data_IF_920021634654
#
_entry.id   IF_920021634654
#
_cell.length_a   1.000
_cell.length_b   1.000
_cell.length_c   1.000
_cell.angle_alpha   90.00
_cell.angle_beta   90.00
_cell.angle_gamma   90.00
#
_symmetry.space_group_name_H-M   'P 1'
#
loop_
_entity.id
_entity.type
_entity.pdbx_description
1 polymer ?
#
# COMPACT_ATOMS: atom_id res chain seq x y z
N UNK A 1 24.86 19.09 5.00
CA UNK A 1 25.01 18.15 6.12
C UNK A 1 25.20 16.39 5.72
N UNK A 2 25.48 15.20 6.12
CA UNK A 2 25.37 14.24 5.71
C UNK A 2 24.36 13.48 7.04
N UNK A 3 23.48 13.29 6.64
CA UNK A 3 22.16 11.89 7.39
C UNK A 3 23.00 11.09 8.17
N UNK A 4 22.23 10.42 9.07
CA UNK A 4 22.54 9.36 9.85
C UNK A 4 22.38 8.09 8.91
N UNK A 5 24.09 7.39 8.88
CA UNK A 5 24.17 5.86 7.93
C UNK A 5 23.94 5.35 8.83
N UNK A 6 22.59 4.52 8.72
CA UNK A 6 22.43 2.97 9.77
C UNK A 6 23.29 1.97 9.43
N UNK A 7 24.21 1.44 10.12
CA UNK A 7 24.82 0.68 9.77
C UNK A 7 23.88 -1.11 10.41
N UNK A 8 24.22 -2.30 9.79
CA UNK A 8 23.92 -3.50 10.02
C UNK A 8 23.05 -4.36 11.54
N UNK A 9 23.96 -3.18 12.40
CA UNK A 9 23.72 -3.08 13.82
C UNK A 9 22.84 -2.45 14.62
N UNK A 10 22.87 -1.60 13.62
CA UNK A 10 21.68 -0.32 13.73
C UNK A 10 20.20 -0.85 13.32
N UNK A 11 20.30 -1.41 11.74
CA UNK A 11 19.35 -1.69 11.58
C UNK A 11 18.51 -2.74 12.40
N UNK A 12 19.34 -3.90 13.15
CA UNK A 12 18.92 -4.60 14.08
C UNK A 12 18.37 -4.36 15.03
N UNK A 13 18.94 -3.25 15.71
CA UNK A 13 18.48 -2.89 16.54
C UNK A 13 16.71 -1.81 16.60
N UNK A 14 17.02 -1.06 15.63
CA UNK A 14 15.50 -0.18 15.27
C UNK A 14 14.44 -1.44 14.77
N UNK A 15 14.80 -2.74 14.33
CA UNK A 15 14.09 -3.84 14.27
C UNK A 15 13.57 -4.29 15.27
N UNK A 16 14.39 -4.46 16.60
CA UNK A 16 13.89 -4.90 17.78
C UNK A 16 13.01 -4.07 18.38
N UNK A 17 13.52 -2.71 18.18
CA UNK A 17 12.90 -1.78 19.30
C UNK A 17 11.51 -1.77 18.93
N UNK A 18 11.20 -1.58 17.43
CA UNK A 18 10.21 -1.53 16.39
C UNK A 18 9.39 -2.66 16.96
N UNK A 19 9.47 -4.00 16.69
CA UNK A 19 9.33 -5.20 16.65
C UNK A 19 8.23 -4.99 18.31
N UNK A 20 9.23 -4.87 19.53
CA UNK A 20 8.35 -4.72 20.82
C UNK A 20 7.57 -3.91 20.88
N UNK A 21 7.39 -2.96 20.36
CA UNK A 21 6.49 -1.66 20.25
C UNK A 21 4.82 -1.95 19.66
N UNK A 22 5.65 -2.75 18.41
CA UNK A 22 4.32 -3.35 17.54
C UNK A 22 3.69 -4.41 18.73
N UNK A 23 4.70 -4.96 18.88
CA UNK A 23 3.66 -5.90 19.82
C UNK A 23 3.04 -5.33 21.11
N UNK A 24 3.46 -4.48 21.81
CA UNK A 24 2.84 -3.99 22.64
C UNK A 24 1.43 -3.48 22.56
N UNK A 25 1.76 -2.52 21.22
CA UNK A 25 0.67 -2.43 20.45
C UNK A 25 -0.76 -2.89 20.24
N UNK A 26 -0.28 -4.36 19.81
CA UNK A 26 -0.89 -5.09 19.34
C UNK A 26 -1.99 -6.02 20.21
N UNK A 27 -1.15 -6.00 21.12
CA UNK A 27 -2.12 -6.56 22.64
C UNK A 27 -3.05 -5.81 23.31
N UNK A 28 -2.99 -4.67 23.14
CA UNK A 28 -4.22 -3.77 23.35
C UNK A 28 -4.81 -3.21 21.63
N UNK A 29 -4.26 -3.68 20.40
CA UNK A 29 -5.23 -3.16 19.54
C UNK A 29 -6.65 -3.09 19.62
N UNK A 30 -7.34 -1.60 18.93
CA UNK A 30 -8.44 -1.54 18.80
C UNK A 30 -9.01 -2.38 17.15
N UNK A 31 -9.58 -3.12 17.10
CA UNK A 31 -10.11 -4.61 15.58
C UNK A 31 -11.49 -3.66 15.40
N UNK A 32 -11.74 -3.47 14.52
CA UNK A 32 -13.18 -2.12 13.75
C UNK A 32 -12.85 -3.38 12.90
N UNK A 33 -14.63 -4.33 12.85
CA UNK A 33 -15.07 -4.85 11.30
C UNK A 33 -15.74 -4.40 10.76
N UNK A 34 -15.05 -3.62 9.40
CA UNK A 34 -15.97 -2.56 8.55
C UNK A 34 -16.77 -3.10 7.68
N UNK A 35 -17.99 -2.52 7.30
CA UNK A 35 -19.27 -2.94 6.27
C UNK A 35 -18.44 -3.18 4.32
N UNK A 36 -17.43 -4.20 4.38
CA UNK A 36 -16.70 -4.06 3.15
C UNK A 36 -16.11 -5.46 2.89
N UNK A 37 -16.15 -5.22 1.50
CA UNK A 37 -15.48 -6.96 1.09
C UNK A 37 -14.59 -6.43 -0.01
N UNK A 38 -13.03 -6.45 0.61
CA UNK A 38 -12.31 -6.11 -0.31
C UNK A 38 -11.84 -7.13 -1.53
N UNK A 39 -12.53 -8.70 -1.63
CA UNK A 39 -12.13 -9.41 -2.67
C UNK A 39 -12.92 -8.65 -3.89
N UNK A 40 -14.58 -8.81 -3.57
CA UNK A 40 -15.65 -8.25 -4.50
C UNK A 40 -15.03 -7.16 -5.14
N UNK A 41 -14.74 -6.12 -4.24
CA UNK A 41 -14.45 -4.91 -5.04
C UNK A 41 -13.47 -5.25 -5.83
N UNK A 42 -11.78 -6.12 -5.77
CA UNK A 42 -11.06 -6.02 -6.19
C UNK A 42 -11.27 -6.84 -7.63
N UNK A 43 -12.28 -7.65 -7.86
CA UNK A 43 -12.74 -8.94 -8.91
C UNK A 43 -13.35 -7.16 -9.60
N UNK A 44 -14.33 -6.34 -9.20
CA UNK A 44 -15.21 -5.75 -10.02
C UNK A 44 -13.92 -4.63 -10.31
N UNK A 45 -13.59 -4.06 -10.04
CA UNK A 45 -11.90 -2.93 -11.13
C UNK A 45 -11.27 -3.80 -11.75
N UNK A 46 -10.55 -5.12 -11.47
CA UNK A 46 -9.72 -5.74 -12.63
C UNK A 46 -10.58 -6.51 -13.61
N UNK A 47 -11.63 -6.38 -13.36
CA UNK A 47 -12.81 -7.12 -14.99
C UNK A 47 -13.80 -5.68 -15.21
N UNK A 48 -15.20 -6.09 -15.26
CA UNK A 48 -15.96 -5.27 -16.02
C UNK A 48 -16.57 -4.10 -14.64
N UNK A 49 -16.78 -2.98 -14.39
CA UNK A 49 -17.35 -1.95 -13.57
C UNK A 49 -18.90 -1.79 -13.72
N UNK A 50 -19.91 -2.82 -14.52
CA UNK A 50 -21.27 -2.71 -14.63
C UNK A 50 -21.66 -4.26 -14.46
N UNK A 51 -20.96 -5.34 -14.56
CA UNK A 51 -21.23 -6.56 -14.65
C UNK A 51 -21.91 -7.20 -12.98
N UNK A 52 -22.59 -7.82 -12.77
CA UNK A 52 -22.47 -8.02 -11.24
C UNK A 52 -22.01 -8.96 -10.87
N UNK A 53 -22.16 -9.12 -9.43
CA UNK A 53 -20.73 -9.62 -9.11
C UNK A 53 -20.71 -11.47 -8.89
N UNK A 54 -22.19 -11.89 -9.46
CA UNK A 54 -22.35 -13.09 -9.06
C UNK A 54 -21.90 -13.97 -10.52
N UNK A 55 -21.87 -12.84 -11.21
CA UNK A 55 -21.83 -13.07 -12.90
C UNK A 55 -19.96 -13.01 -13.12
N UNK A 56 -19.77 -12.33 -12.70
CA UNK A 56 -18.11 -11.95 -12.73
C UNK A 56 -17.54 -13.18 -11.91
N UNK A 57 -17.98 -13.62 -10.94
CA UNK A 57 -17.32 -14.68 -10.08
C UNK A 57 -17.15 -16.06 -11.01
N UNK A 58 -18.87 -16.22 -10.94
CA UNK A 58 -18.62 -17.26 -11.85
C UNK A 58 -18.14 -17.41 -13.09
N UNK A 59 -17.85 -16.55 -13.65
CA UNK A 59 -17.03 -16.30 -15.56
C UNK A 59 -15.92 -16.54 -15.23
N UNK A 60 -15.48 -15.66 -13.86
CA UNK A 60 -13.91 -15.95 -13.26
C UNK A 60 -13.66 -17.47 -12.93
N UNK A 61 -14.68 -18.33 -12.70
CA UNK A 61 -14.17 -19.39 -12.13
C UNK A 61 -14.17 -20.62 -13.17
N UNK A 62 -15.45 -20.05 -14.02
CA UNK A 62 -15.51 -21.36 -15.08
C UNK A 62 -14.35 -21.23 -16.27
N UNK A 63 -13.51 -19.66 -16.04
CA UNK A 63 -12.47 -19.70 -17.41
C UNK A 63 -11.33 -20.41 -16.81
N UNK A 64 -11.14 -19.63 -15.68
CA UNK A 64 -9.86 -20.14 -14.98
C UNK A 64 -9.74 -21.22 -14.17
N UNK A 65 -10.23 -21.56 -13.36
CA UNK A 65 -10.82 -23.49 -13.38
C UNK A 65 -10.78 -24.30 -14.28
N UNK A 66 -11.78 -23.73 -15.23
CA UNK A 66 -12.25 -24.78 -16.05
C UNK A 66 -11.38 -25.01 -17.35
N UNK A 67 -11.51 -24.04 -18.19
CA UNK A 67 -10.69 -24.18 -19.59
C UNK A 67 -9.27 -23.16 -19.72
N UNK A 68 -9.21 -22.44 -18.85
CA UNK A 68 -7.77 -21.79 -19.21
C UNK A 68 -7.43 -20.89 -17.94
N UNK A 69 -6.28 -22.26 -17.77
CA UNK A 69 -5.40 -22.06 -16.39
C UNK A 69 -4.78 -20.34 -16.47
N UNK A 70 -4.57 -19.82 -15.08
CA UNK A 70 -3.95 -18.41 -15.08
C UNK A 70 -2.87 -18.78 -15.71
N UNK A 71 -2.42 -17.51 -16.56
CA UNK A 71 -1.04 -17.44 -16.82
C UNK A 71 -0.37 -16.36 -16.65
N UNK A 72 -0.83 -15.16 -15.58
CA UNK A 72 -0.27 -14.16 -14.86
C UNK A 72 -0.96 -13.94 -13.56
N UNK A 73 0.17 -12.99 -12.73
CA UNK A 73 -0.23 -13.20 -11.18
C UNK A 73 -1.92 -12.38 -11.21
N UNK A 74 -2.04 -11.69 -12.03
CA UNK A 74 -3.69 -11.01 -11.57
C UNK A 74 -4.44 -12.06 -11.94
N UNK A 75 -4.73 -12.48 -12.97
CA UNK A 75 -5.32 -14.03 -13.50
C UNK A 75 -5.64 -15.04 -12.41
N UNK A 76 -4.34 -15.34 -11.62
CA UNK A 76 -4.75 -15.95 -10.26
C UNK A 76 -4.96 -15.50 -8.87
N UNK A 77 -4.82 -14.04 -8.98
CA UNK A 77 -5.24 -13.32 -7.76
C UNK A 77 -6.40 -13.10 -8.15
N UNK A 78 -7.65 -13.07 -9.10
CA UNK A 78 -8.72 -13.24 -9.27
C UNK A 78 -9.49 -14.12 -9.29
N UNK A 79 -9.23 -15.16 -9.74
CA UNK A 79 -9.40 -17.08 -9.25
C UNK A 79 -9.38 -17.19 -8.04
N UNK A 80 -8.49 -16.74 -7.20
CA UNK A 80 -8.30 -17.05 -5.68
C UNK A 80 -9.53 -16.17 -5.30
N UNK A 81 -9.16 -14.48 -5.40
CA UNK A 81 -10.58 -14.10 -4.98
C UNK A 81 -11.62 -14.54 -5.44
N UNK A 82 -12.10 -14.74 -6.26
CA UNK A 82 -13.56 -15.26 -6.85
C UNK A 82 -13.59 -16.53 -6.03
N UNK A 83 -13.19 -17.24 -5.79
CA UNK A 83 -13.61 -18.47 -4.79
C UNK A 83 -13.81 -18.55 -3.37
N UNK A 84 -13.11 -17.42 -2.76
CA UNK A 84 -13.72 -16.47 -1.35
C UNK A 84 -15.13 -15.57 -1.42
N UNK A 85 -15.12 -15.05 -2.69
CA UNK A 85 -16.70 -14.26 -2.91
C UNK A 85 -17.26 -15.58 -3.12
N UNK A 86 -17.60 -16.28 -3.97
CA UNK A 86 -18.28 -17.33 -4.06
C UNK A 86 -19.05 -18.27 -3.05
N UNK A 87 -17.85 -18.64 -1.90
CA UNK A 87 -18.42 -18.83 -0.89
C UNK A 87 -18.92 -18.18 0.05
N UNK A 88 -18.94 -16.92 -0.05
CA UNK A 88 -19.52 -15.93 0.66
C UNK A 88 -20.98 -15.49 -0.33
N UNK A 89 -21.50 -15.79 -1.23
CA UNK A 89 -22.73 -15.62 -1.89
C UNK A 89 -23.17 -17.07 -1.59
N UNK A 90 -22.83 -18.09 -1.90
CA UNK A 90 -23.25 -19.49 -1.54
C UNK A 90 -23.56 -19.63 -0.46
N UNK A 91 -23.26 -18.91 0.89
CA UNK A 91 -23.49 -19.14 2.23
C UNK A 91 -25.22 -18.41 2.02
N UNK A 92 -24.94 -16.94 1.64
CA UNK A 92 -25.87 -16.23 2.08
C UNK A 92 -27.31 -16.62 1.00
N UNK A 93 -27.07 -17.44 0.02
CA UNK A 93 -28.06 -18.01 -0.49
C UNK A 93 -28.64 -19.13 0.27
N UNK A 94 -27.87 -20.17 0.46
CA UNK A 94 -28.42 -21.26 1.81
C UNK A 94 -29.22 -20.86 2.58
N UNK A 95 -28.52 -19.42 3.56
CA UNK A 95 -29.10 -18.45 3.98
C UNK A 95 -30.64 -18.23 4.30
N UNK A 96 -30.45 -17.71 3.29
CA UNK A 96 -31.79 -17.30 2.97
C UNK A 96 -33.16 -18.09 2.91
N UNK A 97 -32.58 -19.28 2.50
CA UNK A 97 -33.36 -20.00 2.06
C UNK A 97 -34.17 -20.64 3.52
N UNK A 98 -33.30 -20.92 4.00
CA UNK A 98 -33.48 -20.89 5.74
C UNK A 98 -34.30 -20.09 6.61
N UNK A 99 -33.86 -18.31 6.68
CA UNK A 99 -34.07 -17.48 7.18
C UNK A 99 -34.59 -16.03 6.47
N UNK A 100 -35.17 -16.05 5.74
CA UNK A 100 -35.77 -14.79 4.82
C UNK A 100 -34.92 -13.09 5.26
N UNK A 101 -34.56 -12.94 6.48
CA UNK A 101 -34.30 -12.38 6.72
C UNK A 101 -32.54 -12.07 7.62
N UNK A 102 -31.89 -13.29 6.59
CA UNK A 102 -30.52 -13.30 6.84
C UNK A 102 -29.62 -12.04 6.30
N UNK A 103 -28.83 -11.87 6.95
CA UNK A 103 -27.69 -10.58 6.65
C UNK A 103 -27.66 -10.57 5.23
N UNK A 104 -27.38 -9.74 4.23
CA UNK A 104 -26.93 -9.59 3.20
C UNK A 104 -25.83 -8.97 3.11
N UNK A 105 -24.73 -10.09 2.78
CA UNK A 105 -23.05 -9.59 2.50
C UNK A 105 -22.73 -8.09 1.78
N UNK A 106 -21.84 -7.33 2.00
CA UNK A 106 -21.48 -6.27 1.16
C UNK A 106 -21.35 -6.34 -0.27
N UNK A 107 -20.54 -7.78 -0.82
CA UNK A 107 -20.98 -7.80 -2.14
C UNK A 107 -22.46 -7.97 -2.90
N UNK A 108 -22.97 -8.05 -2.04
CA UNK A 108 -24.68 -8.14 -2.90
C UNK A 108 -25.76 -7.44 -2.23
N UNK A 109 -25.08 -6.42 -1.41
CA UNK A 109 -25.55 -5.57 -1.99
C UNK A 109 -24.80 -4.20 -2.71
N UNK A 110 -23.99 -4.11 -2.97
CA UNK A 110 -22.84 -3.23 -4.07
C UNK A 110 -22.69 -4.38 -4.94
N UNK A 111 -23.59 -5.20 -6.11
CA UNK A 111 -23.41 -5.80 -6.91
C UNK A 111 -22.30 -5.20 -8.32
N UNK A 112 -22.41 -4.19 -8.29
CA UNK A 112 -21.21 -3.65 -8.99
C UNK A 112 -20.25 -2.38 -8.69
N UNK A 113 -18.98 -2.26 -9.44
CA UNK A 113 -18.43 -1.08 -9.09
C UNK A 113 -19.23 0.04 -9.32
N UNK A 114 -19.97 0.15 -9.65
CA UNK A 114 -20.77 1.83 -10.00
C UNK A 114 -21.44 1.61 -8.47
N UNK A 115 -22.03 0.77 -8.07
CA UNK A 115 -22.69 0.64 -6.80
C UNK A 115 -21.97 0.97 -5.66
N UNK A 116 -20.71 0.10 -5.65
CA UNK A 116 -19.71 0.77 -4.66
C UNK A 116 -19.26 1.99 -5.02
N UNK A 117 -18.89 2.35 -5.79
CA UNK A 117 -19.15 4.10 -5.63
C UNK A 117 -19.70 4.64 -5.34
N UNK A 118 -21.22 4.51 -5.83
CA UNK A 118 -22.39 5.63 -4.85
C UNK A 118 -22.33 5.08 -3.63
N UNK A 119 -22.30 3.58 -2.84
CA UNK A 119 -21.74 3.90 -1.59
C UNK A 119 -20.57 4.66 -0.92
N UNK A 120 -19.49 4.18 -1.91
CA UNK A 120 -18.43 5.25 -1.40
C UNK A 120 -18.66 6.69 -1.17
N UNK A 121 -19.01 7.40 -1.73
CA UNK A 121 -19.98 8.62 -2.20
C UNK A 121 -20.88 9.31 -0.95
N UNK A 122 -22.08 8.23 -0.69
CA UNK A 122 -22.98 8.40 0.46
C UNK A 122 -21.81 8.12 2.07
N UNK A 123 -21.03 7.69 2.04
CA UNK A 123 -19.95 7.06 3.42
C UNK A 123 -19.15 7.77 3.39
N UNK A 124 -18.57 8.63 2.53
CA UNK A 124 -17.57 10.24 2.63
C UNK A 124 -17.99 11.05 3.24
N UNK A 125 -19.39 11.13 3.69
CA UNK A 125 -19.91 12.47 4.47
C UNK A 125 -20.22 11.87 5.48
N UNK A 126 -19.66 10.84 6.08
CA UNK A 126 -20.32 10.24 7.33
C UNK A 126 -19.08 9.27 8.29
N UNK A 127 -17.85 9.63 7.62
CA UNK A 127 -16.76 8.92 7.76
C UNK A 127 -16.78 9.21 9.09
N UNK A 128 -16.78 7.77 10.26
CA UNK A 128 -16.02 8.44 11.50
C UNK A 128 -14.96 8.05 11.59
N UNK A 129 -14.37 9.40 12.85
CA UNK A 129 -12.93 8.87 12.89
C UNK A 129 -12.52 7.59 14.39
N UNK A 130 -12.36 7.05 13.59
CA UNK A 130 -11.58 5.97 14.94
C UNK A 130 -10.29 6.61 15.42
N UNK A 131 -10.32 6.91 16.21
CA UNK A 131 -9.22 7.59 17.20
C UNK A 131 -9.10 6.74 18.86
N UNK A 132 -8.46 6.37 18.88
CA UNK A 132 -8.24 5.50 20.12
C UNK A 132 -6.29 6.36 20.87
N UNK A 133 -6.25 6.90 21.59
CA UNK A 133 -5.12 6.80 22.09
C UNK A 133 -4.28 6.23 22.22
N UNK A 134 -3.07 6.60 21.82
CA UNK A 134 -2.20 5.22 21.93
C UNK A 134 -1.85 3.97 21.02
N UNK A 135 -3.28 3.56 20.71
CA UNK A 135 -3.49 2.65 20.27
C UNK A 135 -2.95 1.87 18.87
N UNK A 136 -2.95 0.82 18.45
CA UNK A 136 -2.90 0.65 17.22
C UNK A 136 -4.32 0.15 16.69
N UNK A 137 -4.98 0.48 15.24
CA UNK A 137 -6.27 0.54 14.64
C UNK A 137 -5.98 -0.64 13.69
N UNK A 138 -6.76 -1.60 13.80
CA UNK A 138 -7.42 -2.66 12.79
C UNK A 138 -8.01 -3.03 12.43
N UNK A 139 -8.40 -2.59 10.93
CA UNK A 139 -9.82 -2.67 9.74
C UNK A 139 -9.78 -3.87 9.50
N UNK A 140 -10.98 -4.48 9.41
CA UNK A 140 -10.89 -6.31 8.79
C UNK A 140 -12.21 -6.03 8.22
N UNK A 141 -12.23 -6.35 6.86
CA UNK A 141 -13.36 -6.46 6.24
C UNK A 141 -14.49 -7.62 6.58
N UNK A 142 -15.78 -7.79 5.97
CA UNK A 142 -17.01 -8.80 6.23
C UNK A 142 -15.89 -10.53 6.32
N UNK A 143 -14.95 -11.00 5.57
CA UNK A 143 -14.32 -12.22 5.35
C UNK A 143 -12.85 -12.14 6.46
N UNK A 144 -12.78 -10.88 7.24
CA UNK A 144 -11.93 -11.24 8.30
C UNK A 144 -10.65 -10.79 7.59
N UNK A 145 -10.65 -9.81 6.13
CA UNK A 145 -9.60 -9.70 6.00
C UNK A 145 -9.10 -8.51 6.31
N UNK A 146 -7.71 -8.11 6.73
CA UNK A 146 -7.20 -6.63 7.23
C UNK A 146 -7.16 -5.63 5.89
N UNK A 147 -7.72 -4.67 6.14
CA UNK A 147 -8.25 -3.99 4.98
C UNK A 147 -7.39 -2.64 5.38
N UNK A 148 -7.05 -2.14 6.44
CA UNK A 148 -6.00 -1.27 6.75
C UNK A 148 -5.54 -1.58 8.56
N UNK A 149 -4.04 -1.03 8.72
CA UNK A 149 -3.45 -0.47 9.84
C UNK A 149 -3.05 1.05 9.96
N UNK A 150 -3.81 1.52 11.14
CA UNK A 150 -3.71 2.96 11.69
C UNK A 150 -2.56 2.51 12.74
N UNK A 151 -1.25 3.31 13.34
CA UNK A 151 -0.38 3.31 13.88
C UNK A 151 -0.14 4.67 14.74
N UNK A 152 -0.40 4.90 15.37
CA UNK A 152 0.22 6.16 16.53
C UNK A 152 1.62 6.81 16.06
N UNK A 153 2.01 7.70 16.84
CA UNK A 153 3.40 7.90 16.88
C UNK A 153 4.33 6.88 17.74
N UNK A 154 5.51 6.78 17.41
CA UNK A 154 6.38 6.50 17.57
C UNK A 154 7.07 6.69 19.42
N UNK A 155 7.17 6.48 20.29
CA UNK A 155 7.12 7.53 21.59
C UNK A 155 8.32 7.97 21.42
N UNK A 156 8.39 9.60 21.72
CA UNK A 156 9.59 10.42 21.65
C UNK A 156 10.50 9.72 23.03
N UNK A 157 12.09 9.74 22.58
CA UNK A 157 13.13 9.39 23.51
C UNK A 157 12.69 10.07 24.72
N UNK A 158 13.14 9.85 26.25
CA UNK A 158 13.19 10.88 27.00
C UNK A 158 13.75 12.22 26.87
N UNK A 159 13.90 13.21 27.73
CA UNK A 159 13.82 14.55 27.87
C UNK A 159 15.64 14.67 27.78
N UNK A 160 16.58 13.96 28.61
CA UNK A 160 17.61 14.01 28.85
C UNK A 160 18.20 13.30 27.98
N UNK A 161 17.55 12.70 26.64
CA UNK A 161 18.19 12.02 25.88
C UNK A 161 19.01 12.63 24.48
N UNK A 162 20.68 12.03 24.47
CA UNK A 162 21.38 12.47 23.13
C UNK A 162 20.87 12.25 22.17
N UNK A 163 19.48 11.05 21.79
CA UNK A 163 18.72 10.99 20.62
C UNK A 163 17.78 11.49 20.19
N UNK A 164 17.56 12.12 19.09
CA UNK A 164 16.59 13.09 18.44
C UNK A 164 15.36 11.69 17.99
N UNK A 165 14.25 12.29 18.48
CA UNK A 165 13.07 11.51 17.48
C UNK A 165 13.03 11.30 16.04
N UNK A 166 12.60 10.12 16.03
CA UNK A 166 12.68 9.74 14.35
C UNK A 166 11.56 10.62 13.78
N UNK A 167 10.36 11.19 14.05
CA UNK A 167 9.38 12.45 13.48
C UNK A 167 10.21 13.59 13.37
N UNK A 168 10.78 14.12 14.26
CA UNK A 168 11.39 15.24 14.53
C UNK A 168 12.49 15.02 13.23
N UNK A 169 13.27 14.02 13.02
CA UNK A 169 14.59 14.15 12.03
C UNK A 169 14.24 14.14 10.54
N UNK A 170 12.57 13.75 10.45
CA UNK A 170 11.92 13.36 8.89
C UNK A 170 11.36 14.71 8.85
N UNK A 171 10.82 15.20 9.55
CA UNK A 171 10.24 16.79 9.41
C UNK A 171 11.30 17.74 9.11
N UNK A 172 12.40 17.78 10.37
CA UNK A 172 13.37 18.85 10.04
C UNK A 172 14.04 18.69 8.14
N UNK A 173 14.13 17.48 7.80
CA UNK A 173 14.58 17.17 6.42
C UNK A 173 13.82 17.74 5.40
N UNK A 174 12.31 16.95 5.71
CA UNK A 174 11.44 17.69 4.76
C UNK A 174 10.84 19.56 4.80
N UNK A 175 11.35 19.83 5.85
CA UNK A 175 11.41 21.42 6.13
C UNK A 175 12.47 22.28 5.54
N UNK A 176 13.57 21.03 5.42
CA UNK A 176 14.97 21.86 4.24
C UNK A 176 14.74 21.86 3.01
N UNK A 177 14.31 20.78 2.79
CA UNK A 177 13.65 20.20 1.29
C UNK A 177 13.19 21.52 0.97
N UNK A 178 11.93 22.00 1.26
CA UNK A 178 11.23 23.13 1.53
C UNK A 178 11.41 24.55 1.22
N UNK A 179 12.78 24.89 2.38
CA UNK A 179 13.72 25.78 2.25
C UNK A 179 14.77 26.12 1.16
N UNK A 180 14.95 25.02 1.00
CA UNK A 180 16.07 25.26 -0.01
C UNK A 180 14.89 24.17 -1.13
N UNK A 181 15.32 24.94 -2.23
CA UNK A 181 13.43 24.45 -3.22
C UNK A 181 14.25 23.76 -4.16
N UNK A 182 14.02 22.16 -3.64
CA UNK A 182 14.98 20.90 -4.54
C UNK A 182 13.52 20.58 -4.71
N UNK A 183 14.15 19.34 -5.89
CA UNK A 183 12.72 18.49 -6.15
C UNK A 183 11.69 19.40 -6.63
N UNK A 184 11.80 20.48 -7.40
CA UNK A 184 11.05 21.32 -8.23
C UNK A 184 9.43 21.25 -7.32
N UNK A 185 10.33 21.65 -5.59
CA UNK A 185 8.57 22.06 -5.00
C UNK A 185 8.03 23.10 -5.26
N UNK A 186 6.92 23.21 -5.64
CA UNK A 186 5.67 24.08 -6.12
C UNK A 186 5.71 25.02 -4.40
N UNK A 187 6.07 26.66 -3.88
CA UNK A 187 5.67 26.86 -2.99
C UNK A 187 4.39 28.00 -3.10
N UNK A 188 3.87 27.87 -4.39
CA UNK A 188 2.96 28.96 -4.61
C UNK A 188 1.34 27.93 -4.52
N UNK A 189 1.59 27.48 -3.08
CA UNK A 189 0.05 27.08 -2.73
C UNK A 189 -1.12 28.31 -2.14
N UNK A 190 -2.11 28.24 -1.82
CA UNK A 190 -3.69 28.58 -1.34
C UNK A 190 -2.13 28.91 0.02
N UNK A 191 -2.97 30.34 0.83
CA UNK A 191 -2.75 30.80 2.12
C UNK A 191 -3.18 29.66 2.81
N UNK A 192 -2.84 28.83 4.10
CA UNK A 192 -2.80 27.54 5.16
C UNK A 192 -3.99 28.29 5.33
N UNK A 193 -5.32 27.44 5.96
CA UNK A 193 -6.32 27.59 6.67
C UNK A 193 -6.28 27.48 8.02
N UNK A 194 -6.19 28.63 8.70
CA UNK A 194 -6.01 29.06 9.97
C UNK A 194 -7.62 29.53 10.64
N UNK A 195 -7.71 28.67 12.09
CA UNK A 195 -8.86 28.74 12.34
C UNK A 195 -8.68 28.87 13.84
N UNK A 196 -9.81 30.05 14.00
CA UNK A 196 -9.87 29.82 15.87
C UNK A 196 -10.24 28.38 16.44
N UNK A 197 -11.32 27.54 15.67
CA UNK A 197 -12.47 26.96 16.36
C UNK A 197 -12.06 25.59 15.03
N UNK A 198 -11.76 23.85 15.59
CA UNK A 198 -12.25 22.83 14.74
C UNK A 198 -13.20 23.24 13.81
N UNK A 199 -13.43 22.44 12.57
CA UNK A 199 -14.52 22.57 11.90
C UNK A 199 -15.61 21.28 12.67
N UNK A 200 -16.90 21.18 12.64
CA UNK A 200 -17.47 20.45 13.35
C UNK A 200 -18.00 19.57 12.29
N UNK A 201 -18.63 18.56 12.70
CA UNK A 201 -19.06 16.90 11.87
C UNK A 201 -18.07 16.50 10.94
N UNK A 202 -18.42 15.32 10.51
CA UNK A 202 -17.51 14.19 9.95
C UNK A 202 -16.41 14.84 9.25
N UNK A 203 -15.39 14.25 8.98
CA UNK A 203 -13.70 14.93 7.99
C UNK A 203 -14.09 14.91 6.86
N UNK A 204 -14.09 15.99 6.32
CA UNK A 204 -14.78 15.69 4.98
C UNK A 204 -13.05 16.36 3.63
N UNK A 205 -13.04 15.67 2.46
CA UNK A 205 -12.21 15.79 1.53
C UNK A 205 -12.33 17.59 1.04
N UNK A 206 -11.70 18.01 1.07
CA UNK A 206 -11.32 19.11 -0.39
C UNK A 206 -11.83 18.79 -1.73
N UNK A 207 -11.20 17.32 -1.96
CA UNK A 207 -11.45 16.37 -3.57
C UNK A 207 -12.56 15.19 -3.18
N UNK A 208 -14.18 15.64 -3.05
CA UNK A 208 -14.95 14.71 -2.86
C UNK A 208 -15.00 13.41 -4.11
N UNK A 209 -15.55 12.47 -3.80
CA UNK A 209 -15.76 11.36 -4.46
C UNK A 209 -17.05 11.66 -5.59
N UNK A 210 -16.99 11.62 -6.54
CA UNK A 210 -18.10 11.93 -7.79
C UNK A 210 -18.14 11.24 -8.57
N UNK A 211 -18.90 10.99 -9.40
CA UNK A 211 -19.52 10.38 -10.43
C UNK A 211 -18.51 10.59 -12.32
N UNK A 212 -18.19 11.57 -11.99
CA UNK A 212 -17.13 12.35 -13.05
C UNK A 212 -15.80 11.81 -12.93
N UNK A 213 -15.27 11.92 -12.20
CA UNK A 213 -13.94 12.27 -11.47
C UNK A 213 -13.16 10.36 -10.81
N UNK A 214 -14.39 10.28 -9.93
CA UNK A 214 -14.18 9.07 -9.20
C UNK A 214 -13.48 8.28 -8.47
N UNK A 215 -12.84 9.91 -7.98
CA UNK A 215 -11.42 10.18 -7.55
C UNK A 215 -10.06 10.57 -8.01
N UNK A 216 -9.90 11.04 -9.25
CA UNK A 216 -9.18 11.21 -9.96
C UNK A 216 -8.38 12.73 -9.69
N UNK A 217 -9.63 13.12 -9.14
CA UNK A 217 -8.60 14.63 -8.99
C UNK A 217 -7.88 14.82 -7.74
N UNK A 218 -6.60 14.92 -8.03
CA UNK A 218 -5.52 15.27 -6.92
C UNK A 218 -5.62 16.96 -6.53
N UNK A 219 -6.08 17.83 -7.30
CA UNK A 219 -5.75 19.48 -6.92
C UNK A 219 -6.71 20.30 -7.62
N UNK A 220 -7.29 20.85 -7.63
CA UNK A 220 -8.09 22.15 -8.50
C UNK A 220 -6.96 22.33 -9.79
N UNK A 221 -8.04 22.44 -10.60
CA UNK A 221 -7.54 22.73 -12.03
C UNK A 221 -6.47 24.04 -12.84
N UNK A 222 -6.53 25.38 -11.65
CA UNK A 222 -5.27 26.17 -11.63
C UNK A 222 -4.44 26.29 -10.79
N UNK A 223 -4.78 24.53 -10.24
CA UNK A 223 -3.09 24.61 -9.54
C UNK A 223 -1.70 24.31 -10.21
N UNK A 224 -0.74 25.18 -10.28
CA UNK A 224 0.58 24.53 -10.62
C UNK A 224 1.16 23.59 -10.40
N UNK A 225 0.55 22.07 -10.32
CA UNK A 225 1.10 21.18 -9.72
C UNK A 225 0.82 21.13 -9.03
N UNK A 226 0.10 21.32 -8.23
CA UNK A 226 0.74 22.32 -7.13
C UNK A 226 1.80 21.09 -5.69
N UNK A 227 2.36 20.93 -5.84
CA UNK A 227 3.70 20.71 -4.27
C UNK A 227 3.00 18.43 -4.42
N UNK A 228 2.44 18.36 -4.77
CA UNK A 228 2.47 16.59 -5.17
C UNK A 228 4.37 16.23 -5.43
N UNK A 229 5.19 16.95 -4.72
CA UNK A 229 6.45 15.96 -5.05
C UNK A 229 5.97 14.23 -5.07
N UNK A 230 5.13 13.45 -6.49
CA UNK A 230 5.38 12.27 -6.43
C UNK A 230 7.16 11.92 -7.12
N UNK A 231 7.83 11.97 -6.36
CA UNK A 231 8.91 11.16 -6.66
C UNK A 231 8.10 9.44 -6.13
N UNK A 232 8.15 9.17 -7.35
CA UNK A 232 7.87 7.88 -7.76
C UNK A 232 9.06 7.17 -6.55
N UNK A 233 9.29 6.61 -5.42
CA UNK A 233 10.56 5.85 -5.19
C UNK A 233 9.80 4.20 -4.72
N UNK A 234 11.00 3.45 -5.40
CA UNK A 234 10.85 2.28 -5.72
C UNK A 234 10.90 1.84 -7.47
N UNK A 235 10.94 0.71 -7.74
CA UNK A 235 11.11 0.10 -8.48
C UNK A 235 10.48 0.26 -9.97
N UNK A 236 10.52 0.96 -11.07
CA UNK A 236 9.69 2.16 -11.69
C UNK A 236 8.88 1.10 -12.92
N UNK A 237 7.91 1.54 -13.70
CA UNK A 237 7.97 1.10 -15.04
C UNK A 237 8.51 0.27 -16.11
N UNK A 238 10.16 0.61 -16.01
CA UNK A 238 10.86 0.60 -17.18
C UNK A 238 10.99 1.55 -17.91
N UNK A 239 11.57 1.89 -18.68
CA UNK A 239 11.73 2.28 -20.12
C UNK A 239 10.75 2.28 -21.37
N UNK A 240 10.16 2.79 -22.15
CA UNK A 240 9.12 2.50 -22.88
C UNK A 240 9.40 1.20 -23.67
N UNK A 241 10.24 0.50 -23.45
CA UNK A 241 10.41 -1.13 -23.96
C UNK A 241 9.64 -1.91 -22.71
N UNK A 242 9.25 -1.77 -21.39
CA UNK A 242 8.18 -2.27 -20.67
C UNK A 242 7.04 -2.89 -21.13
N UNK A 243 6.56 -2.28 -22.61
CA UNK A 243 5.40 -2.62 -23.05
C UNK A 243 4.99 -4.51 -23.38
N UNK A 244 3.91 -4.45 -22.32
CA UNK A 244 3.12 -6.03 -22.68
C UNK A 244 3.49 -6.49 -21.28
N UNK A 245 4.84 -6.06 -20.34
CA UNK A 245 4.89 -6.68 -19.33
C UNK A 245 4.01 -6.75 -17.93
N UNK A 246 3.23 -5.59 -17.64
CA UNK A 246 2.20 -5.30 -16.95
C UNK A 246 1.02 -6.43 -17.60
N UNK A 247 0.39 -7.39 -16.41
CA UNK A 247 -0.72 -7.44 -16.13
C UNK A 247 -2.33 -6.52 -16.95
N UNK A 248 -2.82 -7.18 -17.48
CA UNK A 248 -3.84 -6.31 -18.01
C UNK A 248 -4.96 -6.93 -16.89
N UNK A 249 -5.86 -5.64 -17.45
CA UNK A 249 -7.38 -5.69 -16.47
C UNK A 249 -8.44 -7.35 -17.86
N UNK A 250 -8.88 -7.86 -17.30
CA UNK A 250 -9.57 -8.97 -17.95
C UNK A 250 -10.83 -8.54 -18.46
N UNK A 251 -11.04 -8.24 -19.91
CA UNK A 251 -12.15 -7.74 -20.51
C UNK A 251 -13.49 -9.04 -20.45
N UNK A 252 -14.41 -8.49 -20.37
CA UNK A 252 -15.49 -9.37 -20.21
C UNK A 252 -16.77 -8.88 -21.51
N UNK A 253 -17.17 -9.85 -22.35
CA UNK A 253 -18.35 -9.24 -23.35
C UNK A 253 -19.61 -9.42 -21.94
N UNK A 254 -20.47 -7.79 -22.35
CA UNK A 254 -21.40 -7.52 -21.86
C UNK A 254 -22.70 -8.24 -22.06
N UNK A 255 -22.10 -8.78 -23.20
CA UNK A 255 -24.12 -9.30 -23.80
C UNK A 255 -23.55 -11.01 -23.62
N UNK A 256 -22.58 -11.89 -23.60
CA UNK A 256 -22.69 -12.92 -23.41
C UNK A 256 -22.30 -13.75 -21.81
N UNK A 257 -22.02 -12.12 -21.49
CA UNK A 257 -21.42 -12.17 -19.88
C UNK A 257 -20.29 -13.12 -19.62
N UNK A 258 -19.01 -13.19 -20.73
CA UNK A 258 -18.14 -14.69 -20.34
C UNK A 258 -16.97 -13.24 -20.37
N UNK A 259 -16.01 -13.67 -20.37
CA UNK A 259 -14.35 -13.41 -20.26
C UNK A 259 -14.49 -13.31 -21.77
N UNK A 260 -13.40 -12.68 -22.44
CA UNK A 260 -12.87 -12.33 -23.87
C UNK A 260 -11.36 -13.32 -24.23
N UNK A 261 -11.51 -14.44 -23.98
CA UNK A 261 -10.78 -15.17 -23.90
C UNK A 261 -9.09 -15.58 -24.68
N UNK A 262 -9.86 -14.53 -26.11
CA UNK A 262 -8.90 -14.05 -27.26
C UNK A 262 -8.00 -13.00 -26.68
N UNK A 263 -8.64 -12.00 -25.76
CA UNK A 263 -7.75 -10.56 -25.64
C UNK A 263 -6.98 -11.23 -23.62
N UNK A 264 -7.19 -12.33 -23.51
CA UNK A 264 -5.88 -13.02 -22.29
C UNK A 264 -4.81 -13.35 -22.20
N UNK A 265 -4.05 -12.00 -21.69
CA UNK A 265 -2.61 -12.04 -21.68
C UNK A 265 -1.88 -13.44 -21.25
N UNK A 266 -1.27 -13.81 -22.15
CA UNK A 266 -0.43 -15.22 -22.18
C UNK A 266 -1.43 -16.33 -22.65
N UNK A 267 -2.27 -16.08 -22.77
CA UNK A 267 -2.85 -17.42 -23.95
C UNK A 267 -2.70 -17.77 -24.97
N UNK A 268 -2.59 -16.30 -25.91
CA UNK A 268 -1.87 -16.23 -27.47
C UNK A 268 -0.63 -17.54 -27.46
N UNK A 269 -0.20 -17.72 -28.56
CA UNK A 269 1.09 -18.14 -28.91
C UNK A 269 2.36 -16.86 -29.16
N UNK A 270 1.59 -16.16 -29.67
CA UNK A 270 2.39 -14.79 -30.41
C UNK A 270 3.74 -14.46 -29.05
N UNK A 271 3.70 -14.60 -27.78
CA UNK A 271 4.41 -14.19 -26.91
C UNK A 271 5.75 -15.24 -27.00
N UNK A 272 5.37 -16.78 -27.64
CA UNK A 272 6.28 -17.61 -27.49
C UNK A 272 7.41 -17.26 -28.71
N UNK A 273 6.55 -16.82 -29.76
CA UNK A 273 6.97 -16.49 -31.44
C UNK A 273 7.97 -15.04 -30.96
N UNK A 274 7.53 -14.18 -30.73
CA UNK A 274 7.97 -12.94 -29.99
C UNK A 274 8.73 -13.16 -29.40
N UNK A 275 9.76 -13.08 -29.67
CA UNK A 275 11.46 -12.79 -28.86
C UNK A 275 11.42 -11.62 -28.40
N UNK A 276 10.56 -10.76 -28.18
CA UNK A 276 10.60 -9.91 -27.16
C UNK A 276 11.25 -9.84 -26.08
N UNK A 277 12.44 -9.66 -25.71
CA UNK A 277 13.04 -9.90 -24.27
C UNK A 277 12.43 -8.64 -23.50
N UNK A 278 11.73 -9.16 -22.55
CA UNK A 278 11.43 -8.73 -21.65
C UNK A 278 12.79 -7.63 -20.97
N UNK A 279 12.40 -6.20 -20.34
CA UNK A 279 13.30 -5.63 -19.06
C UNK A 279 12.57 -5.63 -18.01
N UNK A 280 13.86 -5.74 -16.97
CA UNK A 280 13.70 -6.08 -16.04
C UNK A 280 13.56 -4.11 -15.38
N UNK A 281 12.97 -3.81 -14.41
CA UNK A 281 12.29 -2.61 -13.68
C UNK A 281 13.75 -1.40 -13.36
N UNK A 282 13.92 -0.47 -14.34
CA UNK A 282 14.77 0.47 -13.97
C UNK A 282 13.76 1.42 -12.79
N UNK A 283 15.13 2.07 -11.61
CA UNK A 283 14.86 2.56 -10.68
C UNK A 283 13.76 3.98 -11.63
N UNK A 284 12.60 5.15 -11.08
CA UNK A 284 12.26 6.01 -11.39
C UNK A 284 13.23 7.54 -11.16
N UNK A 285 14.05 7.91 -12.04
CA UNK A 285 14.68 8.85 -12.45
C UNK A 285 14.16 10.00 -13.34
N UNK A 286 13.42 10.91 -12.73
CA UNK A 286 13.04 12.00 -13.45
C UNK A 286 14.21 13.12 -13.18
N UNK A 287 14.89 13.16 -12.35
CA UNK A 287 15.57 14.31 -12.16
C UNK A 287 17.55 13.77 -11.84
N UNK A 288 18.45 14.94 -12.45
CA UNK A 288 19.60 14.66 -12.93
C UNK A 288 20.53 15.84 -12.01
N UNK A 289 19.77 16.40 -11.50
CA UNK A 289 20.99 17.27 -10.49
C UNK A 289 21.08 17.23 -9.61
N UNK A 290 22.35 17.77 -9.15
CA UNK A 290 23.19 17.51 -7.62
C UNK A 290 22.52 17.35 -6.57
N UNK A 291 21.96 18.54 -6.10
CA UNK A 291 21.07 19.19 -4.89
C UNK A 291 19.91 18.62 -4.71
N UNK A 292 19.21 18.21 -5.79
CA UNK A 292 17.60 16.88 -4.94
C UNK A 292 18.21 15.51 -5.14
N UNK A 293 19.31 15.19 -5.34
CA UNK A 293 20.09 14.01 -5.19
C UNK A 293 20.59 14.26 -3.79
N UNK A 294 21.13 14.83 -3.74
CA UNK A 294 21.59 14.46 -1.71
C UNK A 294 20.27 15.02 -1.14
N UNK A 295 19.23 15.77 -1.28
CA UNK A 295 18.32 15.74 -0.66
C UNK A 295 17.68 14.93 -0.60
N UNK A 296 17.54 13.56 -1.36
CA UNK A 296 16.97 12.93 -1.62
C UNK A 296 17.56 11.35 -0.48
N UNK A 297 18.83 11.36 -1.00
CA UNK A 297 19.96 10.37 0.12
C UNK A 297 19.76 10.90 1.03
N UNK A 298 19.79 12.16 1.78
CA UNK A 298 19.32 12.65 3.45
C UNK A 298 18.36 12.59 3.77
N UNK A 299 16.86 12.15 2.95
CA UNK A 299 15.56 12.25 3.48
C UNK A 299 15.48 11.02 3.44
N UNK A 300 16.10 9.87 2.89
CA UNK A 300 16.13 8.51 2.77
C UNK A 300 16.77 8.16 4.33
N UNK A 301 17.86 8.54 4.25
CA UNK A 301 18.61 8.22 5.75
C UNK A 301 17.34 8.74 6.78
N UNK A 302 16.92 9.75 6.94
CA UNK A 302 16.16 10.18 7.84
C UNK A 302 14.92 9.21 7.84
N UNK A 303 14.19 8.61 7.03
CA UNK A 303 13.17 8.43 7.18
C UNK A 303 13.32 6.54 7.49
N UNK A 304 14.55 6.11 7.48
CA UNK A 304 14.92 4.54 7.83
C UNK A 304 13.81 4.32 9.02
N UNK A 305 13.81 4.50 9.93
CA UNK A 305 13.16 3.87 10.72
C UNK A 305 11.61 3.60 10.33
N UNK A 306 11.21 4.59 9.40
CA UNK A 306 9.74 4.27 8.75
C UNK A 306 9.81 3.09 7.96
N UNK A 307 10.86 3.47 7.18
CA UNK A 307 11.18 2.32 6.20
C UNK A 307 10.74 0.84 6.68
N UNK A 308 11.65 0.36 8.10
CA UNK A 308 11.64 -0.43 8.75
C UNK A 308 10.46 -0.82 9.51
N UNK A 309 9.90 -0.03 9.83
CA UNK A 309 8.28 -0.05 10.31
C UNK A 309 7.53 -0.99 9.41
N UNK A 310 7.29 -0.31 8.39
CA UNK A 310 6.40 -0.62 7.09
C UNK A 310 7.10 -2.11 6.93
N UNK A 311 8.39 -2.19 6.85
CA UNK A 311 8.59 -3.52 6.75
C UNK A 311 8.11 -4.44 7.99
N UNK A 312 8.22 -4.39 9.05
CA UNK A 312 7.61 -5.13 10.06
C UNK A 312 6.43 -5.26 9.95
N UNK A 313 5.28 -4.53 9.61
CA UNK A 313 3.95 -4.05 9.73
C UNK A 313 3.42 -5.35 8.41
N UNK A 314 4.46 -5.82 6.93
CA UNK A 314 3.49 -6.12 6.27
C UNK A 314 4.68 -7.97 6.31
N UNK A 315 5.72 -7.60 7.19
CA UNK A 315 6.18 -9.69 7.06
C UNK A 315 5.04 -9.45 8.53
N UNK A 316 4.40 -8.82 9.19
CA UNK A 316 3.87 -9.70 9.88
C UNK A 316 2.11 -9.71 9.65
N UNK A 317 1.62 -8.91 9.16
CA UNK A 317 0.33 -9.42 8.59
C UNK A 317 0.09 -9.34 6.78
N UNK A 318 1.33 -9.64 6.41
CA UNK A 318 1.44 -10.14 4.99
C UNK A 318 2.75 -11.15 4.59
N UNK A 319 3.06 -12.31 5.72
CA UNK A 319 4.05 -12.92 5.19
C UNK A 319 4.41 -13.37 4.01
N UNK A 320 3.52 -14.15 3.34
CA UNK A 320 3.67 -14.83 2.00
C UNK A 320 3.79 -13.67 1.25
N UNK A 321 3.13 -12.83 1.01
CA UNK A 321 3.55 -11.44 -0.04
C UNK A 321 4.71 -11.27 0.47
N UNK A 322 5.48 -10.69 1.50
CA UNK A 322 6.48 -10.40 1.85
C UNK A 322 7.74 -10.99 1.69
N UNK A 323 7.94 -12.63 1.48
CA UNK A 323 8.51 -13.43 0.58
C UNK A 323 8.70 -13.54 -0.37
N UNK A 324 7.94 -13.50 -1.04
CA UNK A 324 7.55 -12.93 -2.74
C UNK A 324 8.62 -11.88 -2.96
N UNK A 325 7.89 -10.59 -2.14
CA UNK A 325 8.89 -9.68 -2.50
C UNK A 325 10.11 -9.59 -1.97
N UNK A 326 10.62 -10.05 -0.91
CA UNK A 326 12.08 -10.48 -0.65
C UNK A 326 12.68 -10.87 -1.80
N UNK A 327 11.99 -12.14 -2.27
CA UNK A 327 12.91 -13.10 -3.16
C UNK A 327 12.49 -12.21 -4.69
N UNK A 328 11.87 -10.93 -4.83
CA UNK A 328 11.78 -9.82 -5.99
C UNK A 328 13.00 -9.29 -6.09
N UNK A 329 12.73 -9.18 -4.75
CA UNK A 329 13.89 -7.99 -4.39
C UNK A 329 15.40 -8.46 -4.76
N UNK A 330 16.02 -9.69 -4.49
CA UNK A 330 17.16 -10.79 -4.61
C UNK A 330 17.20 -11.31 -5.89
N UNK A 331 16.20 -10.97 -6.52
CA UNK A 331 16.39 -11.72 -7.96
C UNK A 331 16.90 -10.15 -9.00
N UNK A 332 16.41 -9.08 -8.39
CA UNK A 332 17.16 -7.50 -9.03
C UNK A 332 18.31 -7.27 -8.50
N UNK A 333 18.75 -8.22 -7.57
CA UNK A 333 20.37 -7.57 -7.21
C UNK A 333 21.19 -8.26 -7.99
N UNK A 334 20.73 -9.78 -8.41
CA UNK A 334 21.52 -10.72 -9.57
C UNK A 334 21.33 -10.45 -10.68
N UNK A 335 19.98 -10.25 -11.06
CA UNK A 335 19.93 -9.96 -12.68
C UNK A 335 19.85 -8.55 -13.23
N UNK A 336 19.49 -7.54 -11.89
CA UNK A 336 19.34 -6.46 -12.53
C UNK A 336 20.47 -5.40 -13.35
N UNK A 337 19.97 -4.62 -13.68
CA UNK A 337 21.25 -3.65 -14.03
C UNK A 337 22.46 -3.09 -13.28
N UNK A 338 23.23 -2.69 -13.48
CA UNK A 338 24.93 -1.87 -12.28
C UNK A 338 23.73 -1.20 -11.69
N UNK A 339 22.95 -0.21 -12.47
CA UNK A 339 22.53 1.04 -11.49
C UNK A 339 21.30 0.63 -10.49
N UNK A 340 20.39 -0.89 -10.98
CA UNK A 340 19.61 -1.51 -10.33
C UNK A 340 20.63 -1.71 -8.87
N UNK A 341 21.26 -2.60 -9.29
CA UNK A 341 22.39 -3.19 -8.34
C UNK A 341 23.04 -2.12 -7.10
N UNK A 342 23.72 -1.01 -7.58
CA UNK A 342 23.80 0.40 -6.55
C UNK A 342 22.86 0.81 -6.03
N UNK A 343 21.61 0.91 -6.70
CA UNK A 343 20.87 1.37 -6.03
C UNK A 343 20.20 0.62 -5.16
N UNK A 344 19.93 -0.87 -5.10
CA UNK A 344 19.66 -1.59 -3.73
C UNK A 344 20.18 -1.59 -3.29
N UNK A 345 21.91 -1.59 -3.10
CA UNK A 345 22.67 -1.37 -2.03
C UNK A 345 22.07 -0.54 -1.21
N UNK A 346 21.85 0.78 -1.32
CA UNK A 346 21.73 2.04 -0.53
C UNK A 346 19.67 2.14 -0.36
N UNK A 347 18.92 1.49 -1.24
CA UNK A 347 17.41 1.11 -0.71
C UNK A 347 17.29 0.51 0.24
N UNK A 348 16.37 1.01 1.46
CA UNK A 348 15.65 1.17 2.47
C UNK A 348 14.32 0.90 2.65
N UNK A 349 14.19 1.46 1.98
CA UNK A 349 12.28 1.14 1.92
C UNK A 349 12.12 -0.52 0.71
N UNK A 350 11.23 -1.36 1.21
CA UNK A 350 10.65 -2.40 0.31
C UNK A 350 9.16 -2.62 0.19
N UNK A 351 8.66 -1.05 0.52
CA UNK A 351 7.01 -1.89 1.07
C UNK A 351 6.52 -0.54 0.99
N UNK A 352 4.79 -0.64 1.29
CA UNK A 352 3.93 0.51 1.19
C UNK A 352 3.49 1.07 2.27
N UNK A 353 3.60 1.94 2.32
CA UNK A 353 2.93 2.81 3.55
C UNK A 353 2.64 4.16 3.37
N UNK A 354 1.84 5.00 4.36
CA UNK A 354 1.70 6.42 4.45
C UNK A 354 1.93 7.07 5.78
N UNK A 355 2.89 8.38 5.72
CA UNK A 355 3.18 8.66 7.04
C UNK A 355 3.14 10.26 6.86
N UNK A 356 2.88 11.27 8.30
CA UNK A 356 2.12 12.36 7.82
C UNK A 356 2.95 12.88 9.49
N UNK A 357 3.46 14.45 8.89
CA UNK A 357 4.37 14.97 9.41
C UNK A 357 4.24 16.74 9.68
N UNK A 358 3.83 17.11 10.50
CA UNK A 358 3.70 18.64 10.60
C UNK A 358 3.42 19.59 11.41
N UNK A 359 2.52 20.19 11.64
CA UNK A 359 1.87 20.94 13.32
C UNK A 359 0.46 21.31 12.62
N UNK A 360 -0.15 20.70 11.74
CA UNK A 360 -1.63 20.74 11.59
C UNK A 360 -2.27 20.20 12.45
N UNK A 361 -3.76 20.53 12.48
CA UNK A 361 -4.73 19.90 12.95
C UNK A 361 -5.59 19.31 11.43
N UNK A 362 -6.72 18.33 12.00
CA UNK A 362 -7.21 17.62 11.25
C UNK A 362 -6.78 16.42 10.16
N UNK A 363 -6.72 16.95 8.98
CA UNK A 363 -6.24 16.26 7.60
C UNK A 363 -6.30 14.92 7.84
N UNK A 364 -7.62 13.95 8.39
CA UNK A 364 -7.93 12.89 8.59
C UNK A 364 -7.56 11.60 7.40
N UNK A 365 -7.13 10.81 7.30
CA UNK A 365 -6.99 10.00 6.13
C UNK A 365 -8.21 9.11 6.06
N UNK A 366 -8.86 9.23 4.83
CA UNK A 366 -10.42 9.25 4.65
C UNK A 366 -9.76 7.92 3.93
N UNK A 367 -11.04 6.63 4.55
CA UNK A 367 -11.57 5.59 3.55
C UNK A 367 -12.88 5.58 3.68
N UNK A 368 -13.75 6.74 2.22
CA UNK A 368 -15.07 6.55 1.68
C UNK A 368 -15.37 4.99 1.49
N UNK A 369 -14.75 4.47 1.40
CA UNK A 369 -15.69 2.82 1.14
C UNK A 369 -16.07 2.16 1.97
N UNK A 370 -14.91 2.34 3.69
CA UNK A 370 -15.07 1.78 4.76
C UNK A 370 -16.09 2.24 5.45
N UNK A 371 -16.57 3.59 5.14
CA UNK A 371 -17.04 4.62 6.10
C UNK A 371 -16.51 4.88 7.64
N UNK A 372 -15.08 5.08 7.08
CA UNK A 372 -13.90 5.52 8.56
C UNK A 372 -13.11 6.17 8.19
N UNK A 373 -12.11 6.74 9.21
CA UNK A 373 -10.92 7.87 8.59
C UNK A 373 -10.32 7.27 10.18
N UNK A 374 -8.56 7.69 9.60
CA UNK A 374 -8.02 7.16 11.02
C UNK A 374 -7.32 8.69 10.94
N UNK A 375 -6.78 8.97 11.94
CA UNK A 375 -5.54 10.09 12.57
C UNK A 375 -4.39 10.08 11.61
N UNK A 376 -4.60 11.49 11.08
CA UNK A 376 -3.56 11.74 10.08
C UNK A 376 -2.26 12.55 10.36
N UNK A 377 -2.04 12.63 11.78
CA UNK A 377 -1.38 14.00 12.82
C UNK A 377 -0.03 13.50 12.41
N UNK A 378 0.85 14.41 13.14
CA UNK A 378 2.53 14.10 12.95
C UNK A 378 2.65 12.72 13.65
N UNK A 379 3.25 12.14 13.11
CA UNK A 379 4.04 10.52 13.75
C UNK A 379 3.22 9.72 13.39
N UNK A 380 1.54 9.79 13.28
CA UNK A 380 0.83 8.90 12.39
C UNK A 380 1.17 8.46 11.81
N UNK A 381 0.54 7.00 11.54
CA UNK A 381 1.05 6.24 9.60
C UNK A 381 0.03 5.56 9.97
N UNK A 382 -0.29 4.83 7.90
CA UNK A 382 -1.56 4.33 7.99
C UNK A 382 -1.09 3.23 6.50
N UNK A 383 -1.12 1.87 6.97
CA UNK A 383 -1.15 0.72 5.91
C UNK A 383 -1.94 0.49 5.40
N UNK A 384 -2.22 -0.11 4.21
CA UNK A 384 -3.71 -0.77 3.98
C UNK A 384 -3.42 -1.08 2.23
N UNK A 385 -4.36 -1.63 1.67
CA UNK A 385 -4.38 -2.00 0.30
C UNK A 385 -4.90 -0.97 -0.73
N UNK A 386 -3.99 0.16 -0.74
CA UNK A 386 -4.51 1.99 -1.54
C UNK A 386 -4.93 1.43 -2.74
N UNK A 387 -4.42 0.35 -3.38
CA UNK A 387 -4.71 -0.18 -5.07
C UNK A 387 -6.49 -0.33 -5.07
N UNK A 388 -7.05 -0.56 -3.91
CA UNK A 388 -8.07 -1.30 -4.57
C UNK A 388 -9.08 -0.08 -3.48
N UNK A 389 -8.92 0.35 -2.32
CA UNK A 389 -9.62 1.18 -1.48
C UNK A 389 -9.84 3.12 -1.79
N UNK A 390 -10.47 3.33 -2.00
CA UNK A 390 -10.92 4.75 -2.36
C UNK A 390 -10.53 5.13 -1.10
N UNK A 391 -9.58 6.19 -1.56
CA UNK A 391 -8.91 6.58 -0.34
C UNK A 391 -9.19 8.48 -0.22
N UNK A 392 -8.91 9.19 0.74
CA UNK A 392 -8.29 10.95 0.68
C UNK A 392 -8.04 11.38 2.24
N UNK A 393 -7.55 12.49 2.03
CA UNK A 393 -6.92 12.82 2.84
C UNK A 393 -7.93 14.55 3.71
N UNK A 394 -9.03 14.24 4.73
CA UNK A 394 -9.81 15.04 5.32
C UNK A 394 -9.32 16.62 4.98
N UNK A 395 -9.85 17.53 5.05
CA UNK A 395 -9.42 19.07 5.26
C UNK A 395 -8.79 19.20 6.54
N UNK A 396 -7.30 19.93 6.21
CA UNK A 396 -6.19 20.01 7.19
C UNK A 396 -6.42 21.75 7.58
N UNK A 397 -5.68 21.99 8.75
CA UNK A 397 -6.09 23.16 8.93
C UNK A 397 -5.03 23.31 10.05
N UNK A 398 -4.80 25.02 10.79
CA UNK A 398 -3.58 25.40 11.91
C UNK A 398 -4.75 26.64 12.71
N UNK A 399 -3.84 26.32 13.54
CA UNK A 399 -4.26 27.45 14.83
C UNK A 399 -3.71 28.39 14.35
N UNK A 400 -4.58 29.86 14.81
CA UNK A 400 -4.63 31.18 14.37
C UNK A 400 -3.62 31.50 15.14
N UNK A 401 -2.99 31.23 16.30
CA UNK A 401 -1.90 31.50 17.38
C UNK A 401 -0.68 30.78 17.11
N UNK A 402 -0.46 29.68 15.98
CA UNK A 402 0.81 28.97 15.85
C UNK A 402 1.92 29.89 15.90
N UNK A 403 2.80 29.54 16.78
CA UNK A 403 4.09 30.00 16.93
C UNK A 403 4.90 29.43 15.83
N UNK A 404 5.16 28.68 14.89
CA UNK A 404 5.91 28.08 13.82
C UNK A 404 5.10 28.46 12.95
N UNK A 405 5.94 28.21 11.22
CA UNK A 405 5.23 28.33 10.24
C UNK A 405 4.57 26.90 10.20
N UNK A 406 3.32 27.54 9.72
CA UNK A 406 2.61 26.05 8.79
C UNK A 406 3.02 24.84 7.63
N UNK A 407 3.13 23.61 8.43
CA UNK A 407 3.41 22.72 7.69
C UNK A 407 2.66 21.51 7.52
N UNK A 408 2.20 21.15 6.68
CA UNK A 408 1.69 19.62 6.81
C UNK A 408 2.29 19.13 4.93
N UNK A 409 2.69 17.56 5.57
CA UNK A 409 3.56 16.61 4.89
C UNK A 409 3.10 15.34 5.14
N UNK A 410 3.25 14.81 3.49
CA UNK A 410 2.31 13.20 3.56
C UNK A 410 3.64 12.69 2.99
N UNK A 411 4.31 11.46 3.63
CA UNK A 411 4.77 10.86 2.63
C UNK A 411 4.18 9.42 2.17
N UNK A 412 4.08 9.32 0.92
CA UNK A 412 4.05 8.00 0.21
C UNK A 412 5.24 6.89 0.21
N UNK A 413 5.44 5.92 1.02
CA UNK A 413 6.07 4.84 0.13
C UNK A 413 5.32 3.48 -0.49
N UNK A 414 5.80 3.15 -1.57
CA UNK A 414 5.00 2.13 -1.96
C UNK A 414 6.00 1.36 -3.27
N UNK A 415 5.38 0.05 -4.06
CA UNK A 415 6.36 -0.79 -5.42
C UNK A 415 4.75 -0.72 -5.62
N UNK A 416 5.31 -0.69 -7.14
CA UNK A 416 4.46 -0.49 -8.36
C UNK A 416 4.51 -2.23 -8.51
N UNK A 417 2.80 -2.71 -9.02
CA UNK A 417 2.90 -3.73 -9.79
C UNK A 417 3.70 -4.39 -10.28
N UNK A 418 4.46 -3.44 -11.10
CA UNK A 418 5.38 -3.56 -12.64
C UNK A 418 6.46 -4.36 -11.96
N UNK A 419 7.41 -3.86 -10.64
CA UNK A 419 7.94 -4.35 -10.14
C UNK A 419 8.19 -5.76 -9.85
N UNK A 420 6.71 -6.61 -9.51
CA UNK A 420 6.58 -8.27 -9.66
C UNK A 420 6.60 -8.63 -10.86
N UNK A 421 5.43 -8.37 -11.65
CA UNK A 421 5.07 -8.84 -12.68
C UNK A 421 6.23 -8.64 -13.78
N UNK A 422 7.02 -7.85 -13.71
CA UNK A 422 8.74 -7.62 -14.73
C UNK A 422 9.69 -8.57 -14.55
N UNK A 423 9.17 -8.69 -13.13
CA UNK A 423 10.69 -10.04 -12.89
C UNK A 423 9.93 -11.53 -13.11
N UNK A 424 8.55 -11.57 -12.55
CA UNK A 424 7.99 -13.00 -13.43
C UNK A 424 7.99 -13.38 -14.67
N UNK A 425 8.08 -12.62 -15.68
CA UNK A 425 7.99 -12.32 -17.06
C UNK A 425 9.27 -12.53 -17.54
N UNK A 426 10.48 -11.77 -16.46
CA UNK A 426 12.23 -12.01 -17.15
C UNK A 426 12.92 -13.02 -16.94
N UNK A 427 12.33 -13.84 -15.64
CA UNK A 427 12.51 -15.22 -15.32
C UNK A 427 11.85 -16.44 -16.31
N UNK A 428 10.49 -16.02 -16.77
CA UNK A 428 9.66 -16.90 -17.84
C UNK A 428 10.79 -16.83 -18.75
N UNK A 429 11.60 -15.88 -19.57
CA UNK A 429 12.33 -16.32 -20.25
C UNK A 429 13.76 -16.18 -20.15
N UNK A 430 13.98 -16.20 -19.45
CA UNK A 430 15.51 -16.24 -18.63
C UNK A 430 16.68 -17.53 -17.82
N UNK A 431 15.05 -17.91 -17.03
CA UNK A 431 15.48 -19.11 -16.35
C UNK A 431 14.27 -20.64 -16.63
N UNK A 432 12.96 -20.29 -17.99
CA UNK A 432 12.40 -21.36 -17.81
C UNK A 432 12.48 -21.47 -19.22
N UNK A 433 13.34 -20.57 -20.39
CA UNK A 433 13.41 -20.88 -21.73
C UNK A 433 12.21 -20.05 -22.54
N UNK A 434 11.11 -19.10 -21.89
CA UNK A 434 10.11 -18.87 -22.63
C UNK A 434 9.10 -19.70 -22.45
N UNK A 435 9.47 -21.22 -21.71
CA UNK A 435 8.45 -21.89 -21.74
C UNK A 435 6.93 -21.74 -21.49
N UNK A 436 6.78 -21.02 -20.28
CA UNK A 436 5.68 -20.33 -19.68
C UNK A 436 5.66 -18.99 -19.86
N UNK A 437 4.59 -18.39 -19.99
CA UNK A 437 4.38 -16.47 -20.23
C UNK A 437 4.88 -16.29 -19.19
N UNK A 438 4.33 -16.64 -17.70
CA UNK A 438 4.82 -15.53 -16.16
C UNK A 438 5.56 -17.07 -15.35
N UNK A 439 6.61 -16.76 -14.62
CA UNK A 439 6.64 -17.55 -13.57
C UNK A 439 6.13 -17.06 -12.21
N UNK A 440 5.62 -18.49 -12.00
CA UNK A 440 4.69 -18.21 -10.54
C UNK A 440 5.35 -18.24 -9.69
N UNK A 441 6.70 -18.20 -9.38
CA UNK A 441 7.22 -18.65 -8.03
C UNK A 441 7.17 -17.11 -7.39
N UNK A 442 7.17 -15.82 -8.66
CA UNK A 442 7.02 -14.46 -8.28
C UNK A 442 5.59 -13.63 -8.36
N UNK A 443 4.37 -14.41 -8.59
CA UNK A 443 3.52 -14.41 -7.93
C UNK A 443 3.12 -13.64 -6.93
N UNK A 444 2.53 -12.95 -6.56
CA UNK A 444 1.77 -12.28 -5.10
C UNK A 444 0.59 -13.11 -4.78
N UNK A 445 0.46 -13.34 -4.12
CA UNK A 445 -1.03 -14.34 -3.65
C UNK A 445 -1.95 -13.02 -3.25
N UNK A 446 -3.33 -13.35 -3.06
CA UNK A 446 -4.10 -12.70 -3.02
C UNK A 446 -3.87 -12.19 -1.13
N UNK A 447 -4.80 -11.42 -0.60
CA UNK A 447 -4.75 -10.60 0.43
C UNK A 447 -5.31 -12.11 1.55
N UNK A 448 -4.23 -12.36 2.36
CA UNK A 448 -4.82 -13.13 3.53
C UNK A 448 -5.70 -12.72 4.62
N UNK A 449 -6.79 -13.87 5.46
CA UNK A 449 -7.52 -13.64 6.81
C UNK A 449 -6.58 -12.75 7.72
N UNK A 450 -6.80 -12.24 8.70
CA UNK A 450 -6.31 -11.61 9.51
C UNK A 450 -5.89 -12.64 10.72
N UNK A 451 -4.97 -13.05 11.06
CA UNK A 451 -4.81 -13.92 12.03
C UNK A 451 -4.12 -13.22 13.18
N UNK A 452 -4.82 -13.08 14.87
CA UNK A 452 -3.99 -12.03 15.49
C UNK A 452 -3.09 -12.67 16.08
N UNK A 453 -3.18 -14.19 16.32
CA UNK A 453 -1.93 -14.65 16.82
C UNK A 453 -1.01 -15.56 16.14
N UNK A 454 -0.88 -15.18 14.69
CA UNK A 454 0.50 -15.38 13.96
C UNK A 454 1.30 -13.78 13.64
N UNK A 455 -0.01 -12.64 13.61
CA UNK A 455 0.86 -11.39 14.28
C UNK A 455 1.83 -11.22 15.09
N UNK A 456 1.31 -11.50 16.17
CA UNK A 456 1.74 -11.55 17.26
C UNK A 456 2.64 -12.19 17.46
N UNK A 457 2.75 -13.68 16.86
CA UNK A 457 4.02 -14.53 17.32
C UNK A 457 4.97 -14.27 16.16
N UNK A 458 4.83 -13.47 15.37
CA UNK A 458 6.11 -13.28 14.37
C UNK A 458 6.96 -11.90 14.73
N UNK A 459 5.96 -10.71 15.88
CA UNK A 459 6.34 -9.65 17.00
C UNK A 459 7.44 -10.09 17.91
N UNK A 460 7.02 -11.42 18.51
CA UNK A 460 7.30 -12.00 19.37
C UNK A 460 8.68 -12.53 19.26
N UNK A 461 9.01 -13.53 18.01
CA UNK A 461 9.49 -13.96 17.43
C UNK A 461 10.97 -12.98 16.89
N UNK A 462 10.29 -12.36 16.41
CA UNK A 462 11.86 -11.00 15.95
C UNK A 462 12.11 -10.52 17.58
N UNK A 463 10.96 -9.83 18.25
CA UNK A 463 11.41 -9.39 19.75
C UNK A 463 12.81 -10.83 20.76
N UNK A 464 12.48 -11.82 20.36
CA UNK A 464 13.40 -12.49 21.31
C UNK A 464 14.75 -13.24 20.22
N UNK A 465 14.73 -13.18 18.99
CA UNK A 465 16.24 -13.64 18.43
C UNK A 465 16.45 -12.75 18.06
N UNK A 466 16.28 -11.41 18.79
CA UNK A 466 17.16 -10.52 18.46
C UNK A 466 18.22 -9.85 19.96
N UNK A 467 17.55 -10.68 20.80
CA UNK A 467 18.11 -10.48 22.30
C UNK A 467 19.52 -11.68 21.98
N UNK A 468 19.69 -12.65 21.34
CA UNK A 468 20.24 -13.70 21.20
C UNK A 468 22.16 -12.97 20.66
N UNK A 469 22.65 -12.02 21.81
CA UNK A 469 23.93 -12.31 21.11
C UNK A 469 24.78 -13.11 21.66
N UNK A 470 25.09 -13.43 20.57
CA UNK A 470 26.03 -14.62 20.27
C UNK A 470 27.36 -14.23 21.55
N UNK A 471 27.10 -15.08 22.89
CA UNK A 471 28.07 -15.17 23.85
C UNK A 471 28.93 -15.35 23.61
N UNK A 472 29.78 -14.88 23.03
CA UNK A 472 31.63 -14.62 22.59
C UNK A 472 31.96 -15.69 23.97
N UNK A 473 31.69 -17.16 24.16
CA UNK A 473 32.58 -17.76 25.11
C UNK A 473 34.13 -17.91 24.54
N UNK A 474 34.84 -16.42 24.42
CA UNK A 474 36.41 -17.10 24.98
C UNK A 474 36.17 -17.08 26.02
N UNK A 475 36.52 -18.57 26.62
CA UNK A 475 36.91 -18.92 27.55
C UNK A 475 38.44 -18.54 27.75
N UNK A 476 38.65 -18.27 28.92
CA UNK A 476 39.58 -17.80 29.29
C UNK A 476 40.49 -19.33 28.78
N UNK A 477 41.62 -19.25 28.31
CA UNK A 477 43.18 -19.93 28.71
C UNK A 477 44.13 -19.19 28.36
#
# INVERSE_FOLDING_TARGET
>A
MRGIEYGDKDIKTVMRQTNKWLLDLHKDSHVETVDFDILAVFIMQETDAKMHIRDLVATIIKTFAGSSTPQTNRQNQLLDAAFVVYETIYSYDQGVLLQPNFPKPFCIRHPSLLDVLKYSMKMEKKCKIIEEAKKMIILIDENGICVGVGLPPYPAPPKDSKHIAHDARALATLKEMVETPVCKLNLNQYPPLLVENPPSGPPQTPFSLNSKTKGDVRAPAKSLNASVSYQTYGFGLGGKKSAGVLDKKIACDGKSKSIKTEELQGHNDGWKEKKIKPELPDPLRDYSNTLDNQALAKLRNEMTFYSKLTLAINLAFLPETSDVAVKAVDYLKDEGTDLVQERLKVEKNEIIAFYFFGNHDGGNFLFPSLGVALTGLHGYSVHGPFRILYHGVAQYHFKQDIPDAPYRFSVAMWSRESSFTSIARHSAYHKKDNQTYSDSTYWLPIYPEYKSDSVREYFEKYHSESRDRTRNNQAKK
#
